data_IF_252533601565
#
_entry.id   IF_252533601565
#
_cell.length_a   1.000
_cell.length_b   1.000
_cell.length_c   1.000
_cell.angle_alpha   90.00
_cell.angle_beta   90.00
_cell.angle_gamma   90.00
#
_symmetry.space_group_name_H-M   'P 1'
#
loop_
_entity.id
_entity.type
_entity.pdbx_description
1 polymer ?
#
# COMPACT_ATOMS: atom_id res chain seq x y z
N UNK A 1 2.20 -23.34 8.38
CA UNK A 1 2.75 -22.59 7.28
C UNK A 1 1.71 -21.22 7.54
N UNK A 2 2.89 -20.36 7.60
CA UNK A 2 2.05 -18.99 7.25
C UNK A 2 2.74 -18.11 6.27
N UNK A 3 2.14 -17.26 5.85
CA UNK A 3 2.44 -16.20 4.79
C UNK A 3 2.01 -14.69 5.52
N UNK A 4 2.92 -13.31 4.65
CA UNK A 4 2.42 -11.91 4.93
C UNK A 4 2.55 -11.47 3.87
N UNK A 5 1.20 -10.79 3.29
CA UNK A 5 0.79 -10.02 2.36
C UNK A 5 0.77 -8.53 2.70
N UNK A 6 2.55 -7.83 2.16
CA UNK A 6 1.51 -6.13 2.58
C UNK A 6 1.32 -5.23 0.99
N UNK A 7 0.42 -5.20 1.28
CA UNK A 7 -1.17 -4.21 0.56
C UNK A 7 -0.79 -2.97 0.00
N UNK A 8 -0.24 -2.58 -1.08
CA UNK A 8 -0.25 -1.53 -1.68
C UNK A 8 0.55 -0.19 -0.67
N UNK A 9 1.81 -0.74 -0.10
CA UNK A 9 2.35 0.59 0.33
C UNK A 9 2.87 1.64 -0.73
N UNK A 10 2.64 2.19 -1.40
CA UNK A 10 3.24 2.97 -2.48
C UNK A 10 3.05 4.22 -1.93
N UNK A 11 3.22 5.28 -2.93
CA UNK A 11 3.84 6.46 -2.45
C UNK A 11 3.12 7.45 -2.23
N UNK A 12 1.82 6.89 -3.39
CA UNK A 12 0.85 7.85 -4.24
C UNK A 12 -0.04 7.58 -2.49
N UNK A 13 -0.43 6.62 -1.58
CA UNK A 13 -1.22 6.34 -0.50
C UNK A 13 -0.58 7.05 1.12
N UNK A 14 0.73 7.43 0.69
CA UNK A 14 1.11 8.08 1.48
C UNK A 14 1.23 9.71 1.91
N UNK A 15 1.30 10.43 2.61
CA UNK A 15 1.64 11.68 2.43
C UNK A 15 2.29 12.19 1.49
N UNK A 16 1.51 13.20 1.17
CA UNK A 16 2.37 14.03 -0.34
C UNK A 16 2.21 13.32 -1.70
N UNK A 17 0.96 11.87 -1.60
CA UNK A 17 0.74 11.23 -2.33
C UNK A 17 -0.80 11.70 -3.11
N UNK A 18 -1.46 11.54 -4.24
CA UNK A 18 -2.40 11.50 -5.19
C UNK A 18 -3.48 10.97 -4.23
N UNK A 19 -3.52 9.97 -3.40
CA UNK A 19 -4.90 9.45 -2.79
C UNK A 19 -4.15 9.06 -1.40
N UNK A 20 -3.59 10.34 -0.70
CA UNK A 20 -2.60 10.14 0.81
C UNK A 20 -3.70 9.53 1.80
N UNK A 21 -3.23 8.48 2.44
CA UNK A 21 -3.68 7.96 4.00
C UNK A 21 -2.86 8.75 4.93
N UNK A 22 -3.63 9.01 6.03
CA UNK A 22 -2.79 9.89 7.12
C UNK A 22 -2.35 8.39 8.10
N UNK A 23 -0.50 8.65 7.79
CA UNK A 23 -0.30 7.39 9.04
C UNK A 23 0.75 6.64 7.70
N UNK A 24 0.58 6.68 6.34
CA UNK A 24 1.14 5.95 5.52
C UNK A 24 2.72 5.65 5.34
N UNK A 25 3.32 6.75 5.69
CA UNK A 25 4.92 7.16 5.63
C UNK A 25 5.38 6.66 6.98
N UNK A 26 4.32 6.67 8.07
CA UNK A 26 5.14 6.14 9.29
C UNK A 26 4.79 4.69 9.40
N UNK A 27 3.69 4.01 8.84
CA UNK A 27 3.15 2.55 8.65
C UNK A 27 4.15 1.81 7.74
N UNK A 28 4.74 2.59 6.91
CA UNK A 28 5.79 1.77 6.02
C UNK A 28 7.28 1.41 6.84
N UNK A 29 7.55 2.46 8.02
CA UNK A 29 8.46 2.17 8.68
C UNK A 29 8.27 1.03 9.63
N UNK A 30 7.43 0.99 10.41
CA UNK A 30 6.70 0.44 11.11
C UNK A 30 6.97 -0.99 10.40
N UNK A 31 6.39 -1.61 8.91
CA UNK A 31 6.56 -2.43 8.39
C UNK A 31 7.66 -3.03 8.40
N UNK A 32 8.55 -2.38 8.04
CA UNK A 32 10.14 -2.66 8.05
C UNK A 32 10.84 -2.98 8.93
N UNK A 33 10.31 -2.24 10.09
CA UNK A 33 10.88 -2.75 11.99
C UNK A 33 10.47 -3.97 12.03
N UNK A 34 9.00 -4.01 11.94
CA UNK A 34 7.89 -5.52 12.36
C UNK A 34 8.95 -6.90 11.70
N UNK A 35 9.42 -6.62 10.19
CA UNK A 35 9.69 -7.48 9.57
C UNK A 35 11.55 -7.95 9.99
N UNK A 36 12.10 -6.86 10.96
CA UNK A 36 13.71 -6.94 11.10
C UNK A 36 13.39 -7.91 12.35
N UNK A 37 12.63 -8.15 13.28
CA UNK A 37 12.23 -8.63 14.05
C UNK A 37 11.88 -9.72 14.57
N UNK A 38 12.34 -10.35 13.27
CA UNK A 38 12.24 -11.67 13.21
C UNK A 38 10.70 -12.37 13.26
N UNK A 39 9.78 -12.07 12.16
CA UNK A 39 8.76 -12.13 11.73
C UNK A 39 8.58 -14.04 11.39
N UNK A 40 7.85 -15.00 12.19
CA UNK A 40 7.43 -16.10 11.77
C UNK A 40 6.36 -16.47 10.62
N UNK A 41 7.41 -15.77 9.42
CA UNK A 41 6.67 -16.09 8.47
C UNK A 41 7.30 -17.00 7.19
N UNK A 42 7.08 -17.91 6.55
CA UNK A 42 7.51 -18.52 5.49
C UNK A 42 7.44 -17.99 4.13
N UNK A 43 6.70 -17.15 3.93
CA UNK A 43 6.81 -16.15 3.12
C UNK A 43 6.25 -14.84 2.95
N UNK A 44 6.81 -13.69 2.22
CA UNK A 44 6.32 -12.32 2.47
C UNK A 44 6.48 -11.89 0.82
N UNK A 45 5.33 -11.13 0.69
CA UNK A 45 4.96 -10.85 -0.66
C UNK A 45 4.54 -9.57 -0.33
N UNK A 46 4.23 -8.90 -1.42
CA UNK A 46 3.28 -7.69 -1.46
C UNK A 46 2.61 -7.40 -2.75
N UNK A 47 1.76 -6.48 -2.95
CA UNK A 47 0.59 -6.40 -4.01
C UNK A 47 0.88 -4.63 -4.40
N UNK A 48 1.35 -4.61 -5.17
CA UNK A 48 0.87 -3.00 -5.86
C UNK A 48 -0.36 -3.01 -6.78
N UNK A 49 -0.86 -1.37 -6.46
CA UNK A 49 -1.67 -1.21 -7.98
C UNK A 49 -0.75 -0.43 -8.86
N UNK A 50 -1.18 -1.15 -9.90
CA UNK A 50 -0.34 -0.62 -11.03
C UNK A 50 -1.10 -0.28 -12.64
N UNK A 51 -1.79 0.99 -12.38
CA UNK A 51 -2.17 1.18 -13.89
C UNK A 51 -1.51 1.83 -14.94
N UNK A 52 -1.93 1.10 -15.84
CA UNK A 52 -1.53 1.71 -17.31
C UNK A 52 -2.22 2.43 -18.30
N UNK A 53 -3.85 2.01 -18.39
CA UNK A 53 -4.87 2.33 -19.04
C UNK A 53 -6.12 2.11 -18.78
N UNK A 54 -6.58 2.99 -17.26
CA UNK A 54 -7.02 1.65 -16.40
C UNK A 54 -8.62 2.77 -16.72
N UNK A 55 -9.05 3.38 -17.75
CA UNK A 55 -10.11 3.76 -18.30
C UNK A 55 -11.14 4.56 -16.89
N UNK A 56 -12.37 4.28 -17.03
CA UNK A 56 -13.08 4.52 -15.93
C UNK A 56 -12.71 4.90 -14.44
N UNK A 57 -11.68 4.01 -14.48
CA UNK A 57 -11.39 3.75 -12.78
C UNK A 57 -11.03 5.18 -12.28
N UNK A 58 -10.41 6.54 -13.67
CA UNK A 58 -9.68 7.47 -13.13
C UNK A 58 -11.20 8.42 -13.70
N UNK A 59 -11.21 9.68 -12.82
CA UNK A 59 -11.94 10.86 -13.44
C UNK A 59 -11.28 12.01 -12.85
N UNK A 60 -11.51 13.56 -13.62
CA UNK A 60 -11.39 14.74 -12.99
C UNK A 60 -12.02 14.80 -11.91
N UNK A 61 -13.21 14.36 -11.87
CA UNK A 61 -14.23 14.40 -10.49
C UNK A 61 -14.82 13.34 -10.19
N UNK A 62 -13.78 13.01 -9.37
CA UNK A 62 -13.78 11.36 -8.45
C UNK A 62 -14.90 12.01 -7.60
N UNK A 63 -15.87 10.64 -7.53
CA UNK A 63 -16.88 11.24 -6.35
C UNK A 63 -16.74 10.77 -5.24
N UNK A 64 -15.60 10.36 -5.11
CA UNK A 64 -15.42 9.44 -3.54
C UNK A 64 -16.22 8.63 -3.10
N UNK A 65 -17.05 8.27 -3.46
CA UNK A 65 -18.08 7.71 -2.99
C UNK A 65 -18.01 5.96 -3.05
N UNK A 66 -18.36 5.17 -1.88
CA UNK A 66 -18.07 4.01 -1.38
C UNK A 66 -19.31 2.98 -1.89
#
# INVERSE_FOLDING_TARGET
MRALIIVDVQNDFCEGGSLAVTGGAALARAISDYLAEAADYHHVVATKDFHIDPGDHFSGTPDYSS
#
